data_IF_476710957925
#
_entry.id   IF_476710957925
#
_cell.length_a   1.000
_cell.length_b   1.000
_cell.length_c   1.000
_cell.angle_alpha   90.00
_cell.angle_beta   90.00
_cell.angle_gamma   90.00
#
_symmetry.space_group_name_H-M   'P 1'
#
loop_
_entity.id
_entity.type
_entity.pdbx_description
1 polymer ?
#
# COMPACT_ATOMS: atom_id res chain seq x y z
N UNK A 1 8.84 21.93 9.87
CA UNK A 1 7.50 21.59 9.99
C UNK A 1 7.65 20.39 10.42
N UNK A 2 7.22 19.75 12.23
CA UNK A 2 7.06 18.34 12.03
C UNK A 2 5.85 17.93 11.37
N UNK A 3 6.09 16.53 11.02
CA UNK A 3 5.15 15.80 10.36
C UNK A 3 3.89 15.67 11.77
N UNK A 4 2.78 15.87 11.51
CA UNK A 4 1.93 15.43 11.90
C UNK A 4 1.23 13.95 11.90
N UNK A 5 2.00 13.36 13.73
CA UNK A 5 2.13 11.76 13.86
C UNK A 5 1.24 11.08 13.02
N UNK A 6 -0.35 11.25 12.79
CA UNK A 6 -1.14 10.86 12.23
C UNK A 6 -1.04 10.78 10.64
N UNK A 7 -0.42 11.72 9.63
CA UNK A 7 -0.02 11.33 8.57
C UNK A 7 1.44 10.73 8.31
N UNK A 8 1.86 10.60 9.26
CA UNK A 8 3.52 9.59 9.88
C UNK A 8 2.98 8.32 9.80
N UNK A 9 1.90 7.87 10.38
CA UNK A 9 1.07 6.67 10.27
C UNK A 9 0.59 6.44 9.13
N UNK A 10 -0.36 7.03 8.62
CA UNK A 10 -0.76 6.68 6.61
C UNK A 10 0.57 6.54 5.72
N UNK A 11 1.41 7.48 6.25
CA UNK A 11 2.79 7.28 5.07
C UNK A 11 3.07 6.12 5.52
N UNK A 12 3.27 5.45 6.59
CA UNK A 12 3.71 4.03 6.98
C UNK A 12 3.43 3.20 6.48
N UNK A 13 1.26 3.11 6.52
CA UNK A 13 0.50 2.48 6.13
C UNK A 13 0.93 1.98 4.63
N UNK A 14 1.11 3.32 3.78
CA UNK A 14 0.93 2.95 2.55
C UNK A 14 2.57 2.36 1.68
N UNK A 15 3.48 2.79 2.70
CA UNK A 15 4.85 2.06 2.63
C UNK A 15 4.19 0.50 2.38
N UNK A 16 4.11 0.08 3.55
CA UNK A 16 3.42 -1.36 3.89
C UNK A 16 2.42 -2.31 2.48
N UNK A 17 1.38 -1.36 2.26
CA UNK A 17 0.88 -1.71 1.19
C UNK A 17 1.43 -1.64 -0.08
N UNK A 18 2.46 -0.86 0.02
CA UNK A 18 3.23 -0.90 -1.51
C UNK A 18 4.26 -1.80 -1.30
N UNK A 19 4.75 -2.63 -0.46
CA UNK A 19 5.53 -3.66 -0.81
C UNK A 19 4.77 -4.91 -0.78
N UNK A 20 3.31 -4.89 0.16
CA UNK A 20 2.46 -5.91 -0.59
C UNK A 20 2.12 -5.50 -1.96
N UNK A 21 2.15 -5.04 -2.44
CA UNK A 21 1.75 -5.10 -3.63
C UNK A 21 2.46 -5.36 -4.93
N UNK A 22 4.01 -4.70 -4.89
CA UNK A 22 5.06 -5.19 -5.64
C UNK A 22 5.43 -6.94 -5.11
N UNK A 23 5.38 -7.32 -3.46
CA UNK A 23 5.51 -8.53 -4.13
C UNK A 23 4.41 -9.44 -4.34
N UNK A 24 2.87 -9.08 -4.51
CA UNK A 24 2.04 -9.75 -5.02
C UNK A 24 2.81 -9.96 -7.00
N UNK A 25 2.72 -8.53 -7.44
CA UNK A 25 3.18 -8.77 -8.95
C UNK A 25 3.97 -9.48 -9.51
N UNK A 26 5.70 -9.53 -8.11
CA UNK A 26 6.17 -10.53 -8.66
C UNK A 26 5.92 -11.67 -8.70
N UNK A 27 5.23 -12.50 -7.29
CA UNK A 27 5.08 -13.80 -7.26
C UNK A 27 3.71 -14.30 -8.61
N UNK A 28 3.12 -13.27 -8.90
CA UNK A 28 1.80 -13.81 -10.01
C UNK A 28 2.63 -13.63 -11.29
N UNK A 29 4.07 -12.90 -11.31
CA UNK A 29 4.82 -12.87 -12.83
C UNK A 29 5.41 -14.16 -12.77
N UNK A 30 5.88 -14.67 -11.29
CA UNK A 30 6.70 -16.07 -11.56
C UNK A 30 5.97 -16.90 -12.18
N UNK A 31 4.83 -17.06 -11.52
CA UNK A 31 3.35 -18.30 -12.29
C UNK A 31 3.21 -19.03 -11.14
N UNK A 32 3.64 -19.35 -10.00
CA UNK A 32 3.74 -20.26 -8.67
C UNK A 32 3.09 -19.33 -7.42
N UNK A 33 2.60 -18.71 -7.65
CA UNK A 33 2.12 -17.78 -6.21
C UNK A 33 1.72 -18.55 -4.52
N UNK A 34 2.17 -18.16 -3.55
CA UNK A 34 2.41 -19.45 -2.49
C UNK A 34 1.14 -19.40 -1.51
N UNK A 35 0.52 -18.18 -1.73
CA UNK A 35 -1.30 -18.44 -1.48
C UNK A 35 -1.99 -18.64 -2.39
N UNK A 36 -1.03 -18.49 -3.92
CA UNK A 36 -2.72 -19.15 -4.70
C UNK A 36 -3.08 -18.15 -5.44
N UNK A 37 -2.89 -18.57 -6.62
CA UNK A 37 -3.33 -16.95 -7.79
C UNK A 37 -4.54 -16.40 -7.58
N UNK A 38 -5.69 -16.86 -6.34
CA UNK A 38 -6.68 -15.66 -6.25
C UNK A 38 -6.86 -15.01 -5.15
N UNK A 39 -6.12 -15.69 -3.94
CA UNK A 39 -5.59 -14.70 -3.10
C UNK A 39 -5.21 -13.73 -3.38
N UNK A 40 -3.61 -14.20 -3.77
CA UNK A 40 -2.69 -12.69 -4.40
C UNK A 40 -2.91 -11.59 -5.00
N UNK A 41 -4.02 -12.70 -6.19
CA UNK A 41 -4.55 -11.11 -6.79
C UNK A 41 -5.52 -10.19 -6.09
N UNK A 42 -6.52 -11.11 -5.12
CA UNK A 42 -7.25 -10.34 -4.39
C UNK A 42 -6.39 -9.23 -3.43
N UNK A 43 -5.49 -9.67 -2.67
CA UNK A 43 -3.98 -8.78 -1.96
C UNK A 43 -3.97 -7.86 -3.10
N UNK A 44 -3.29 -7.90 -4.05
CA UNK A 44 -3.31 -6.75 -4.95
C UNK A 44 -3.91 -5.89 -5.51
N UNK A 45 -5.43 -6.51 -5.68
CA UNK A 45 -7.06 -5.60 -6.02
C UNK A 45 -6.78 -4.98 -4.47
N UNK A 46 -6.14 -5.35 -3.51
CA UNK A 46 -6.76 -3.96 -2.32
C UNK A 46 -5.63 -3.49 -1.75
N UNK A 47 -4.55 -3.57 -2.16
CA UNK A 47 -3.85 -3.16 -1.49
C UNK A 47 -2.55 -1.97 -2.46
N UNK A 48 -3.19 -2.09 -3.62
CA UNK A 48 -2.65 -0.88 -4.74
C UNK A 48 -3.94 0.00 -4.20
N UNK A 49 -4.79 -0.10 -4.74
CA UNK A 49 -5.80 1.60 -4.01
C UNK A 49 -5.97 1.89 -2.56
N UNK A 50 -5.46 0.60 -1.83
CA UNK A 50 -5.27 0.92 -0.15
C UNK A 50 -4.09 2.24 -0.27
N UNK A 51 -2.89 1.89 -1.06
CA UNK A 51 -1.63 2.46 -1.31
C UNK A 51 -2.46 3.75 -1.71
N UNK A 52 -2.67 3.79 -2.67
CA UNK A 52 -2.84 5.17 -3.20
C UNK A 52 -4.00 6.12 -2.29
N UNK A 53 -4.75 5.47 -1.82
CA UNK A 53 -5.66 5.83 -0.48
C UNK A 53 -4.73 6.33 0.61
N UNK A 54 -4.02 5.44 1.15
CA UNK A 54 -3.40 6.06 2.63
C UNK A 54 -2.56 7.00 2.29
N UNK A 55 -1.60 6.96 1.12
CA UNK A 55 -1.22 8.34 0.94
C UNK A 55 -1.39 9.42 0.45
N UNK A 56 -2.53 9.43 -0.15
CA UNK A 56 -3.03 10.73 -0.18
C UNK A 56 -4.22 11.29 0.64
N UNK A 57 -4.10 10.49 2.27
CA UNK A 57 -4.94 10.92 3.45
C UNK A 57 -3.68 11.20 3.91
N UNK A 58 -2.40 10.73 3.92
CA UNK A 58 -1.39 11.36 4.72
C UNK A 58 -0.88 12.88 3.66
N UNK A 59 -0.90 12.92 2.61
CA UNK A 59 -0.37 14.15 1.62
C UNK A 59 -1.75 15.32 2.36
N UNK A 60 -3.09 14.92 2.21
CA UNK A 60 -4.00 16.34 3.06
C UNK A 60 -4.16 15.89 4.26
N UNK A 61 -3.28 15.52 5.08
CA UNK A 61 -3.34 15.69 7.16
C UNK A 61 -1.74 16.49 7.00
N UNK A 62 -1.22 16.16 6.10
CA UNK A 62 0.15 16.90 6.26
C UNK A 62 0.29 18.50 5.65
N UNK A 63 -0.67 18.83 4.98
CA UNK A 63 -0.81 19.95 4.00
C UNK A 63 -0.63 21.25 5.48
N UNK A 64 0.34 22.30 5.35
CA UNK A 64 -0.11 23.38 5.91
C UNK A 64 -0.75 24.06 5.51
N UNK A 65 -1.85 25.07 6.79
CA UNK A 65 -2.19 26.06 6.60
C UNK A 65 -2.11 27.10 5.97
#
# INVERSE_FOLDING_TARGET
>A
MPMKPLAGLFLALACVLGIAATGCVFELAYGDPDLGVRLTRLILGLSLPATIGSLLVAIRLNKPA
#
